data_IF_166017244054
#
_entry.id   IF_166017244054
#
_cell.length_a   1.000
_cell.length_b   1.000
_cell.length_c   1.000
_cell.angle_alpha   90.00
_cell.angle_beta   90.00
_cell.angle_gamma   90.00
#
_symmetry.space_group_name_H-M   'P 1'
#
loop_
_entity.id
_entity.type
_entity.pdbx_description
1 polymer ?
#
# COMPACT_ATOMS: atom_id res chain seq x y z
N UNK A 1 -1.54 -29.46 -13.16
CA UNK A 1 -1.65 -29.87 -14.13
C UNK A 1 -2.15 -28.95 -14.52
N UNK A 2 -1.22 -28.30 -15.89
CA UNK A 2 -1.38 -26.63 -16.35
C UNK A 2 -2.76 -27.01 -17.85
N UNK A 3 -4.00 -26.21 -17.31
CA UNK A 3 -4.86 -26.52 -18.28
C UNK A 3 -4.97 -25.76 -19.38
N UNK A 4 -3.93 -26.53 -20.46
CA UNK A 4 -3.80 -26.45 -21.68
C UNK A 4 -5.33 -25.73 -23.06
N UNK A 5 -5.17 -24.10 -22.97
CA UNK A 5 -6.30 -23.46 -23.49
C UNK A 5 -6.19 -23.98 -25.28
N UNK A 6 -7.10 -24.67 -25.97
CA UNK A 6 -6.84 -24.25 -27.40
C UNK A 6 -7.28 -22.97 -28.04
N UNK A 7 -6.52 -22.36 -28.87
CA UNK A 7 -6.05 -21.03 -28.81
C UNK A 7 -7.30 -20.93 -30.47
N UNK A 8 -8.53 -21.01 -30.61
CA UNK A 8 -9.38 -21.09 -32.36
C UNK A 8 -9.01 -19.70 -32.82
N UNK A 9 -8.54 -20.19 -33.87
CA UNK A 9 -8.17 -19.00 -35.32
C UNK A 9 -9.50 -19.61 -36.26
N UNK A 10 -10.31 -18.53 -36.10
CA UNK A 10 -11.53 -18.64 -37.11
C UNK A 10 -11.00 -18.65 -38.70
N UNK A 11 -9.93 -18.52 -39.07
CA UNK A 11 -9.45 -19.00 -40.24
C UNK A 11 -7.78 -19.05 -40.39
N UNK A 12 -7.28 -20.35 -40.72
CA UNK A 12 -6.13 -21.31 -40.79
C UNK A 12 -5.29 -20.56 -42.04
N UNK A 13 -6.07 -20.28 -43.20
CA UNK A 13 -5.46 -20.38 -44.43
C UNK A 13 -5.25 -18.95 -44.36
N UNK A 14 -3.86 -18.42 -45.01
CA UNK A 14 -3.38 -17.06 -44.99
C UNK A 14 -4.24 -16.75 -46.66
N UNK A 15 -4.43 -15.26 -46.25
CA UNK A 15 -4.80 -14.25 -47.60
C UNK A 15 -3.39 -13.95 -48.39
N UNK A 16 -4.13 -14.70 -49.67
CA UNK A 16 -3.14 -14.26 -51.20
C UNK A 16 -3.11 -13.05 -51.71
N UNK A 17 -2.25 -12.62 -52.18
CA UNK A 17 -1.81 -11.54 -52.90
C UNK A 17 -3.16 -11.82 -53.97
N UNK A 18 -3.89 -10.83 -54.53
CA UNK A 18 -4.65 -10.50 -56.03
C UNK A 18 -3.74 -10.67 -57.07
N UNK A 19 -3.84 -11.77 -57.62
CA UNK A 19 -2.87 -12.05 -58.93
C UNK A 19 -1.45 -12.79 -58.70
N UNK A 20 -1.19 -13.32 -57.89
CA UNK A 20 -0.24 -14.12 -57.31
C UNK A 20 -0.29 -15.65 -57.84
N UNK A 21 -1.73 -15.91 -57.90
CA UNK A 21 -1.69 -17.51 -58.90
C UNK A 21 -1.66 -17.22 -60.50
N UNK A 22 -1.57 -16.42 -60.54
CA UNK A 22 -1.63 -15.67 -62.67
C UNK A 22 -0.37 -15.27 -62.82
N UNK A 23 0.29 -14.54 -61.90
CA UNK A 23 1.85 -14.33 -62.35
C UNK A 23 2.72 -14.33 -61.32
N UNK A 24 3.92 -15.16 -62.14
CA UNK A 24 5.02 -15.74 -61.29
C UNK A 24 6.15 -14.17 -60.57
N UNK A 25 6.04 -13.32 -61.00
CA UNK A 25 6.29 -12.60 -60.74
C UNK A 25 5.93 -11.70 -59.06
N UNK A 26 4.75 -11.97 -58.77
CA UNK A 26 3.38 -11.78 -58.29
C UNK A 26 3.97 -12.67 -56.89
N UNK A 27 4.71 -12.20 -55.88
CA UNK A 27 4.79 -13.38 -54.60
C UNK A 27 3.50 -13.67 -53.84
N UNK A 28 3.17 -14.80 -53.19
CA UNK A 28 2.07 -15.31 -52.80
C UNK A 28 2.37 -14.60 -51.04
N UNK A 29 2.10 -13.21 -51.38
CA UNK A 29 2.36 -12.20 -49.64
C UNK A 29 1.17 -11.51 -49.79
N UNK A 30 0.10 -11.17 -48.99
CA UNK A 30 -1.37 -10.28 -48.82
C UNK A 30 -0.95 -9.00 -49.07
N UNK A 31 -1.39 -8.13 -49.88
CA UNK A 31 -1.34 -7.01 -50.26
C UNK A 31 -2.60 -6.35 -50.58
N UNK A 32 -3.56 -5.28 -49.83
CA UNK A 32 -4.67 -5.08 -50.07
C UNK A 32 -4.70 -4.06 -51.40
N UNK A 33 -5.62 -4.58 -52.64
CA UNK A 33 -5.67 -4.15 -53.85
C UNK A 33 -5.99 -2.87 -53.90
N UNK A 34 -5.58 -2.14 -55.05
CA UNK A 34 -5.65 -0.84 -55.21
C UNK A 34 -6.19 -0.83 -56.18
N UNK A 35 -6.90 0.98 -56.44
CA UNK A 35 -8.00 1.22 -58.00
C UNK A 35 -8.99 1.46 -57.43
N UNK A 36 -9.60 2.22 -58.21
CA UNK A 36 -11.40 2.43 -58.15
C UNK A 36 -12.33 0.90 -58.97
N UNK A 37 -11.53 0.65 -59.84
CA UNK A 37 -13.12 -0.46 -60.35
C UNK A 37 -11.72 -1.75 -60.41
N UNK A 38 -11.11 -2.11 -59.12
CA UNK A 38 -10.95 -3.28 -58.84
C UNK A 38 -11.49 -4.17 -58.28
N UNK A 39 -12.20 -5.54 -58.92
CA UNK A 39 -12.83 -6.12 -58.50
C UNK A 39 -13.14 -6.60 -56.77
N UNK A 40 -11.29 -6.84 -56.55
CA UNK A 40 -11.75 -7.48 -55.30
C UNK A 40 -11.61 -6.92 -54.33
N UNK A 41 -11.01 -5.66 -54.65
CA UNK A 41 -11.10 -4.35 -53.60
C UNK A 41 -12.71 -3.95 -53.76
N UNK A 42 -13.91 -4.06 -54.71
CA UNK A 42 -14.59 -4.08 -54.77
C UNK A 42 -15.41 -4.91 -54.27
N UNK A 43 -15.03 -6.46 -53.83
CA UNK A 43 -15.56 -7.68 -53.07
C UNK A 43 -16.67 -7.62 -54.23
N UNK A 44 -16.41 -7.97 -55.40
CA UNK A 44 -17.43 -8.76 -56.23
C UNK A 44 -17.11 -10.85 -56.03
N UNK A 45 -18.37 -10.93 -56.09
CA UNK A 45 -18.89 -12.49 -55.44
C UNK A 45 -17.82 -13.25 -56.60
N UNK A 46 -17.29 -14.28 -56.31
CA UNK A 46 -16.44 -14.73 -57.13
C UNK A 46 -14.84 -14.49 -56.65
N UNK A 47 -14.62 -13.59 -56.26
CA UNK A 47 -13.38 -13.27 -56.09
C UNK A 47 -12.47 -13.73 -54.65
N UNK A 48 -11.24 -13.34 -55.07
CA UNK A 48 -9.91 -13.85 -53.49
C UNK A 48 -10.87 -13.03 -52.20
N UNK A 49 -11.16 -13.88 -51.03
CA UNK A 49 -11.48 -13.03 -49.82
C UNK A 49 -10.66 -12.04 -49.14
N UNK A 50 -10.77 -11.22 -48.79
CA UNK A 50 -10.12 -9.90 -48.47
C UNK A 50 -9.95 -10.04 -46.59
N UNK A 51 -9.14 -9.45 -45.97
CA UNK A 51 -9.34 -9.37 -44.50
C UNK A 51 -10.46 -8.07 -44.11
N UNK A 52 -11.21 -8.98 -43.51
CA UNK A 52 -12.37 -7.79 -42.98
C UNK A 52 -12.53 -7.97 -41.76
N UNK A 53 -13.43 -7.17 -40.86
CA UNK A 53 -13.73 -7.18 -39.25
C UNK A 53 -14.41 -9.05 -39.80
N UNK A 54 -14.06 -9.86 -38.53
CA UNK A 54 -14.86 -11.11 -38.50
C UNK A 54 -14.21 -12.42 -38.58
N UNK A 55 -13.22 -12.23 -39.73
CA UNK A 55 -11.35 -13.39 -39.59
C UNK A 55 -10.46 -13.46 -38.55
N UNK A 56 -10.80 -12.35 -37.69
CA UNK A 56 -9.51 -12.47 -36.50
C UNK A 56 -10.40 -13.82 -35.62
N UNK A 57 -8.86 -13.87 -34.49
CA UNK A 57 -9.27 -15.25 -33.88
C UNK A 57 -10.85 -14.91 -32.87
N UNK A 58 -11.15 -16.35 -32.28
CA UNK A 58 -12.45 -16.71 -31.30
C UNK A 58 -12.46 -15.52 -30.60
N UNK A 59 -12.82 -14.36 -30.13
CA UNK A 59 -13.51 -13.82 -29.29
C UNK A 59 -12.81 -13.71 -27.71
N UNK A 60 -13.22 -15.34 -27.85
CA UNK A 60 -13.17 -16.04 -26.21
C UNK A 60 -11.62 -16.07 -25.87
N UNK A 61 -10.99 -16.58 -27.00
CA UNK A 61 -9.56 -17.06 -26.81
C UNK A 61 -8.59 -16.07 -27.90
N UNK A 62 -8.97 -14.74 -28.02
CA UNK A 62 -8.29 -14.02 -28.43
C UNK A 62 -7.22 -12.85 -27.52
N UNK A 63 -6.27 -12.81 -27.96
CA UNK A 63 -4.58 -12.45 -26.94
C UNK A 63 -4.26 -13.46 -26.12
N UNK A 64 -4.90 -14.54 -26.09
CA UNK A 64 -4.44 -15.62 -25.18
C UNK A 64 -3.41 -16.40 -25.42
N UNK A 65 -2.04 -16.67 -24.88
CA UNK A 65 -1.52 -17.81 -25.07
C UNK A 65 -2.17 -19.10 -24.56
N UNK A 66 -1.36 -20.19 -25.09
CA UNK A 66 -1.62 -21.48 -24.66
C UNK A 66 -1.68 -21.57 -23.18
N UNK A 67 -0.81 -21.18 -22.29
CA UNK A 67 -1.30 -21.23 -20.86
C UNK A 67 -2.62 -20.26 -20.52
N UNK A 68 -3.12 -20.23 -21.09
CA UNK A 68 -4.43 -19.12 -21.06
C UNK A 68 -4.34 -18.00 -20.31
N UNK A 69 -2.96 -17.13 -20.30
CA UNK A 69 -2.80 -15.63 -19.67
C UNK A 69 -2.92 -14.96 -21.11
N UNK A 70 -2.91 -13.68 -20.99
CA UNK A 70 -2.70 -12.90 -21.91
C UNK A 70 -1.65 -12.29 -21.64
N UNK A 71 -0.63 -11.98 -22.46
CA UNK A 71 0.75 -11.08 -23.08
C UNK A 71 0.66 -9.56 -22.49
N UNK A 72 1.34 -9.06 -21.99
CA UNK A 72 1.83 -7.89 -21.58
C UNK A 72 2.95 -7.52 -21.67
N UNK A 73 3.19 -6.69 -22.04
CA UNK A 73 4.87 -6.07 -22.67
C UNK A 73 5.70 -5.08 -21.44
N UNK A 74 6.38 -5.41 -21.20
CA UNK A 74 7.16 -4.54 -19.67
C UNK A 74 8.77 -3.95 -20.05
N UNK A 75 8.75 -3.00 -19.79
CA UNK A 75 9.87 -2.46 -20.29
C UNK A 75 10.59 -2.06 -19.16
N UNK A 76 10.24 -2.03 -18.08
CA UNK A 76 11.22 -1.36 -16.83
C UNK A 76 9.51 -2.07 -15.14
N UNK A 77 10.61 -1.93 -13.95
CA UNK A 77 10.34 -3.02 -12.95
C UNK A 77 9.10 -2.69 -12.36
N UNK A 78 8.75 -0.80 -12.77
CA UNK A 78 7.34 -0.43 -12.61
C UNK A 78 6.29 -0.54 -13.59
N UNK A 79 6.49 -0.96 -14.70
CA UNK A 79 5.49 -1.35 -15.40
C UNK A 79 4.64 -3.02 -14.91
N UNK A 80 5.84 -3.55 -14.49
CA UNK A 80 5.46 -5.08 -13.70
C UNK A 80 4.79 -4.96 -12.57
N UNK A 81 4.47 -3.74 -11.62
CA UNK A 81 3.86 -3.97 -10.72
C UNK A 81 1.94 -3.97 -10.85
N UNK A 82 2.16 -3.29 -11.62
CA UNK A 82 0.72 -3.16 -13.01
C UNK A 82 0.29 -4.52 -12.84
N UNK A 83 1.17 -5.32 -12.86
CA UNK A 83 0.56 -6.67 -13.32
C UNK A 83 0.48 -7.39 -11.90
N UNK A 84 0.39 -7.36 -10.68
CA UNK A 84 0.57 -7.30 -9.27
C UNK A 84 -1.19 -8.06 -8.99
N UNK A 85 -1.96 -7.37 -9.09
CA UNK A 85 -3.33 -7.75 -9.00
C UNK A 85 -4.07 -8.31 -10.61
N UNK A 86 -2.79 -8.66 -11.63
CA UNK A 86 -3.32 -9.29 -12.91
C UNK A 86 -2.47 -10.65 -12.76
N UNK A 87 -1.81 -10.98 -12.21
CA UNK A 87 -1.23 -11.98 -12.75
C UNK A 87 -1.70 -13.55 -12.69
N UNK A 88 -3.08 -13.42 -12.20
CA UNK A 88 -3.66 -14.77 -13.12
C UNK A 88 -4.58 -14.81 -14.40
N UNK A 89 -4.34 -13.59 -15.43
CA UNK A 89 -4.88 -12.97 -16.25
C UNK A 89 -3.76 -12.72 -17.12
N UNK A 90 -2.95 -11.78 -16.80
CA UNK A 90 -1.66 -11.81 -17.89
C UNK A 90 -0.07 -12.40 -17.28
N UNK A 91 0.61 -12.54 -18.27
CA UNK A 91 2.04 -12.86 -18.29
C UNK A 91 2.64 -11.89 -18.67
N UNK A 92 4.00 -11.16 -18.17
CA UNK A 92 4.87 -10.39 -18.54
C UNK A 92 5.88 -10.57 -19.24
N UNK A 93 6.10 -10.37 -20.76
CA UNK A 93 7.11 -10.11 -21.60
C UNK A 93 8.03 -9.27 -21.35
N UNK A 94 9.14 -9.34 -21.18
CA UNK A 94 10.10 -8.27 -21.09
C UNK A 94 10.43 -7.72 -22.33
N UNK A 95 10.79 -6.53 -23.09
CA UNK A 95 11.16 -5.93 -23.90
C UNK A 95 12.17 -6.05 -24.59
N UNK A 96 12.38 -5.98 -25.66
CA UNK A 96 13.72 -6.12 -26.79
C UNK A 96 14.72 -5.61 -26.20
N UNK A 97 14.68 -4.26 -26.17
CA UNK A 97 15.62 -2.84 -25.97
C UNK A 97 16.00 -2.99 -24.29
N UNK A 98 15.67 -3.85 -23.67
CA UNK A 98 15.92 -3.90 -22.10
C UNK A 98 17.47 -4.25 -22.03
N UNK A 99 18.00 -3.83 -21.41
CA UNK A 99 19.77 -4.34 -21.33
C UNK A 99 19.40 -5.80 -19.84
N UNK A 100 20.96 -6.44 -20.24
CA UNK A 100 21.01 -7.63 -19.90
C UNK A 100 20.60 -7.42 -18.21
N UNK A 101 21.43 -6.06 -17.38
CA UNK A 101 21.38 -6.30 -16.31
C UNK A 101 20.13 -5.57 -15.52
N UNK A 102 18.86 -5.09 -16.18
CA UNK A 102 17.72 -4.84 -15.61
C UNK A 102 16.73 -5.27 -16.36
N UNK A 103 17.23 -6.55 -16.93
CA UNK A 103 16.36 -7.77 -17.20
C UNK A 103 16.59 -8.88 -15.91
N UNK A 104 17.92 -8.90 -15.20
CA UNK A 104 18.01 -9.33 -13.87
C UNK A 104 16.81 -9.24 -13.10
N UNK A 105 16.91 -8.07 -12.63
CA UNK A 105 16.02 -6.51 -11.96
C UNK A 105 14.62 -7.21 -12.16
N UNK A 106 14.17 -7.01 -13.19
CA UNK A 106 12.79 -7.28 -13.37
C UNK A 106 12.26 -8.90 -13.53
N UNK A 107 13.55 -9.75 -13.97
CA UNK A 107 12.68 -10.80 -13.46
C UNK A 107 12.96 -11.52 -11.74
N UNK A 108 13.96 -10.42 -11.17
CA UNK A 108 13.73 -11.20 -9.78
C UNK A 108 12.55 -10.52 -9.16
N UNK A 109 12.17 -9.38 -9.23
CA UNK A 109 10.84 -8.67 -8.94
C UNK A 109 9.37 -9.29 -9.85
N UNK A 110 9.15 -10.39 -10.83
CA UNK A 110 8.74 -10.82 -11.39
C UNK A 110 8.40 -12.08 -10.68
N UNK A 111 9.47 -12.79 -10.59
CA UNK A 111 9.08 -13.65 -9.25
C UNK A 111 8.28 -13.58 -7.83
N UNK A 112 9.10 -12.25 -7.31
CA UNK A 112 8.00 -11.73 -6.21
C UNK A 112 6.63 -11.63 -6.17
N UNK A 113 6.29 -10.89 -7.34
CA UNK A 113 5.36 -10.80 -8.24
C UNK A 113 4.01 -11.77 -8.22
N UNK A 114 5.07 -13.11 -8.30
CA UNK A 114 4.11 -14.31 -8.96
C UNK A 114 4.06 -14.30 -10.41
N UNK A 115 4.32 -13.24 -11.21
CA UNK A 115 3.70 -13.00 -12.47
C UNK A 115 5.18 -14.07 -13.16
N UNK A 116 4.25 -14.36 -14.15
CA UNK A 116 4.58 -15.27 -15.33
C UNK A 116 5.52 -14.86 -16.12
N UNK A 117 6.90 -14.61 -16.38
CA UNK A 117 7.38 -14.35 -17.37
C UNK A 117 7.71 -15.18 -18.76
N UNK A 118 7.53 -14.54 -20.03
CA UNK A 118 7.08 -15.22 -21.43
C UNK A 118 8.71 -15.92 -21.71
N UNK A 119 9.74 -14.67 -21.97
CA UNK A 119 11.42 -15.03 -22.06
C UNK A 119 11.95 -14.55 -21.45
N UNK A 120 11.88 -15.27 -20.25
CA UNK A 120 13.03 -15.17 -18.81
C UNK A 120 14.48 -15.22 -19.45
N UNK A 121 15.19 -16.43 -20.28
CA UNK A 121 16.54 -16.75 -20.55
C UNK A 121 17.16 -15.37 -21.69
N UNK A 122 16.30 -14.80 -22.38
CA UNK A 122 16.66 -13.88 -23.61
C UNK A 122 17.62 -12.72 -22.40
N UNK A 123 19.12 -12.70 -23.49
CA UNK A 123 19.80 -12.03 -23.30
C UNK A 123 20.78 -12.05 -22.31
N UNK A 124 20.32 -13.17 -21.21
CA UNK A 124 21.41 -13.37 -20.37
C UNK A 124 22.69 -14.44 -20.59
N UNK A 125 23.62 -14.16 -20.34
CA UNK A 125 24.70 -15.35 -20.56
C UNK A 125 24.53 -16.53 -19.47
N UNK A 126 24.88 -17.55 -19.25
CA UNK A 126 24.91 -19.03 -19.10
C UNK A 126 25.38 -18.69 -17.72
N UNK A 127 26.40 -17.81 -17.18
CA UNK A 127 26.93 -17.44 -16.08
C UNK A 127 26.52 -16.47 -15.11
N UNK A 128 24.95 -15.63 -15.79
CA UNK A 128 24.53 -14.60 -14.44
C UNK A 128 22.82 -15.34 -14.23
N UNK A 129 22.84 -16.27 -14.47
CA UNK A 129 21.36 -17.15 -14.21
C UNK A 129 21.87 -17.83 -12.83
N UNK A 130 21.01 -16.94 -11.98
CA UNK A 130 20.99 -17.52 -10.47
C UNK A 130 21.01 -18.83 -10.28
N UNK A 131 21.96 -19.85 -10.09
CA UNK A 131 21.98 -21.55 -9.95
C UNK A 131 21.17 -21.71 -8.54
N UNK A 132 19.96 -21.75 -8.19
CA UNK A 132 19.22 -22.46 -7.28
C UNK A 132 20.08 -23.52 -6.28
N UNK A 133 20.77 -23.18 -5.56
CA UNK A 133 21.79 -24.49 -4.56
C UNK A 133 20.36 -24.62 -3.32
N UNK A 134 19.84 -25.87 -3.57
CA UNK A 134 19.49 -26.71 -2.92
C UNK A 134 19.76 -27.47 -1.40
N UNK A 135 19.37 -27.02 -0.61
CA UNK A 135 20.22 -28.09 0.59
C UNK A 135 18.84 -28.75 0.94
N UNK A 136 19.09 -29.85 0.92
CA UNK A 136 17.89 -31.25 1.20
C UNK A 136 18.76 -31.66 2.49
N UNK A 137 18.11 -31.74 3.58
CA UNK A 137 18.29 -32.27 4.77
C UNK A 137 16.95 -32.46 5.32
N UNK A 138 15.88 -33.84 5.80
CA UNK A 138 15.96 -34.81 5.49
C UNK A 138 15.59 -35.72 6.90
N UNK A 139 14.06 -36.09 6.39
CA UNK A 139 13.13 -37.33 7.27
C UNK A 139 13.09 -36.98 8.50
N UNK A 140 12.00 -36.57 8.80
CA UNK A 140 10.90 -37.61 9.69
C UNK A 140 9.62 -37.02 9.81
N UNK A 141 8.40 -37.93 9.36
CA UNK A 141 7.14 -37.47 9.60
C UNK A 141 6.63 -37.68 11.33
N UNK A 142 6.41 -36.53 11.88
CA UNK A 142 5.02 -36.55 12.76
C UNK A 142 3.98 -35.07 12.14
N UNK A 143 2.90 -35.96 12.04
CA UNK A 143 1.57 -35.03 12.48
C UNK A 143 1.31 -34.64 13.15
N UNK A 144 1.58 -32.96 13.65
CA UNK A 144 0.56 -32.25 14.82
C UNK A 144 0.50 -30.67 14.35
N UNK A 145 -0.51 -30.12 14.24
CA UNK A 145 -1.27 -29.44 13.94
C UNK A 145 -0.65 -27.64 13.26
N UNK A 146 -1.68 -27.50 12.71
CA UNK A 146 -1.99 -26.11 11.65
C UNK A 146 -0.68 -24.53 12.56
N UNK A 147 0.29 -24.76 12.70
CA UNK A 147 0.95 -23.04 12.74
C UNK A 147 0.83 -22.68 11.73
N UNK A 148 0.58 -21.46 11.10
CA UNK A 148 0.44 -20.75 10.04
C UNK A 148 2.09 -20.02 10.13
N UNK A 149 2.85 -20.81 9.63
CA UNK A 149 3.97 -20.11 9.30
C UNK A 149 4.23 -20.72 7.34
N UNK A 150 4.36 -20.01 6.59
CA UNK A 150 5.06 -20.13 5.90
C UNK A 150 6.08 -18.63 5.24
N UNK A 151 7.30 -19.63 5.22
CA UNK A 151 8.84 -18.59 5.02
C UNK A 151 8.55 -18.26 3.98
N UNK A 152 8.39 -16.39 3.55
CA UNK A 152 8.42 -15.54 2.02
C UNK A 152 9.27 -14.52 2.16
N UNK A 153 10.39 -14.95 1.06
CA UNK A 153 11.37 -14.45 0.94
C UNK A 153 11.28 -13.20 0.07
N UNK A 154 11.16 -12.19 0.85
CA UNK A 154 10.93 -10.42 0.39
C UNK A 154 10.35 -9.60 1.08
N UNK A 155 10.03 -9.55 2.55
CA UNK A 155 9.01 -8.41 3.63
C UNK A 155 9.72 -7.40 4.01
N UNK A 156 9.05 -6.35 3.66
CA UNK A 156 9.40 -4.88 3.92
C UNK A 156 10.53 -5.08 5.37
N UNK A 157 9.89 -5.85 6.23
CA UNK A 157 11.05 -6.13 7.53
C UNK A 157 12.39 -6.97 7.38
N UNK A 158 12.54 -7.00 6.22
CA UNK A 158 14.07 -8.12 6.07
C UNK A 158 15.22 -7.60 6.47
N UNK A 159 15.55 -7.29 7.42
CA UNK A 159 17.11 -7.30 8.12
C UNK A 159 16.79 -8.56 8.43
N UNK A 160 17.94 -9.06 9.26
CA UNK A 160 18.51 -10.43 9.98
C UNK A 160 18.26 -9.98 11.38
N UNK A 161 17.08 -11.11 12.44
CA UNK A 161 16.63 -10.30 13.45
C UNK A 161 17.76 -9.60 14.43
N UNK A 162 18.78 -9.82 13.95
CA UNK A 162 20.01 -8.87 14.82
C UNK A 162 20.35 -7.07 13.79
N UNK A 163 19.95 -6.99 12.91
CA UNK A 163 20.33 -6.03 11.78
C UNK A 163 19.09 -4.97 11.60
N UNK A 164 17.59 -5.91 12.15
CA UNK A 164 16.47 -5.11 11.64
C UNK A 164 16.65 -4.45 13.91
N UNK A 165 16.91 -4.97 14.86
CA UNK A 165 17.23 -4.58 16.45
C UNK A 165 17.83 -4.37 16.45
N UNK A 166 18.93 -3.81 15.61
CA UNK A 166 19.80 -2.61 15.90
C UNK A 166 19.62 -1.54 14.80
N UNK A 167 19.13 -1.51 13.66
CA UNK A 167 18.31 -0.14 13.22
C UNK A 167 17.03 0.34 14.03
N UNK A 168 16.04 0.18 14.88
CA UNK A 168 15.68 0.72 15.63
C UNK A 168 16.24 1.10 16.73
N UNK A 169 16.62 0.21 17.55
CA UNK A 169 17.75 0.91 18.76
C UNK A 169 18.56 2.22 17.89
N UNK A 170 18.96 2.37 16.82
CA UNK A 170 20.04 3.84 16.47
C UNK A 170 19.08 4.59 15.90
N UNK A 171 17.53 4.35 15.37
CA UNK A 171 16.88 5.38 14.86
C UNK A 171 16.20 5.96 16.35
N UNK A 172 15.58 5.25 17.40
CA UNK A 172 15.12 5.39 18.56
C UNK A 172 16.39 6.64 19.57
N UNK A 173 17.53 5.88 19.30
CA UNK A 173 18.89 6.90 20.22
C UNK A 173 19.21 8.21 19.07
N UNK A 174 18.95 7.81 17.63
CA UNK A 174 18.39 9.15 17.20
C UNK A 174 17.72 10.08 17.10
N UNK A 175 16.40 9.78 17.39
CA UNK A 175 15.39 10.76 17.61
C UNK A 175 15.54 12.20 18.77
N UNK A 176 15.85 12.78 18.15
CA UNK A 176 15.83 14.31 19.02
C UNK A 176 14.47 14.56 20.03
N UNK A 177 13.63 13.94 20.46
CA UNK A 177 12.68 14.11 21.35
C UNK A 177 12.86 13.48 22.59
N UNK A 178 11.81 14.29 23.42
CA UNK A 178 11.50 13.96 24.88
C UNK A 178 11.29 12.08 24.78
N UNK A 179 11.81 11.72 25.77
CA UNK A 179 12.26 10.28 25.78
C UNK A 179 11.20 10.10 27.03
N UNK A 180 9.96 8.96 27.08
CA UNK A 180 9.30 8.47 28.12
C UNK A 180 8.47 9.68 28.59
N UNK A 181 7.79 10.31 27.54
CA UNK A 181 6.79 11.27 28.26
C UNK A 181 6.05 10.90 29.37
N UNK A 182 5.74 11.40 30.29
CA UNK A 182 4.71 11.19 31.20
C UNK A 182 3.45 11.38 30.74
N UNK A 183 1.93 10.33 31.04
CA UNK A 183 1.12 10.38 30.92
C UNK A 183 0.85 10.10 29.14
N UNK A 184 1.83 9.76 28.44
CA UNK A 184 1.91 9.98 26.84
C UNK A 184 1.09 8.17 26.89
N UNK A 185 -0.08 8.60 26.44
CA UNK A 185 -1.29 7.06 26.12
C UNK A 185 -1.25 7.10 24.34
N UNK A 186 -1.21 7.61 23.68
CA UNK A 186 -1.14 7.34 22.66
C UNK A 186 -0.21 8.10 21.62
N UNK A 187 0.12 7.41 20.45
CA UNK A 187 1.38 8.40 19.11
C UNK A 187 0.70 7.93 18.07
N UNK A 188 1.04 9.01 17.06
CA UNK A 188 0.64 9.02 15.18
C UNK A 188 1.88 8.37 15.17
N UNK A 189 2.16 7.45 14.24
CA UNK A 189 3.63 6.89 13.48
C UNK A 189 3.05 6.44 11.94
N UNK A 190 3.76 6.92 10.99
CA UNK A 190 4.16 6.51 9.78
C UNK A 190 4.51 4.40 9.52
N UNK A 191 3.29 4.39 8.49
CA UNK A 191 3.18 3.07 7.91
C UNK A 191 4.44 2.25 7.11
N UNK A 192 4.50 3.32 6.21
CA UNK A 192 5.95 3.10 4.95
C UNK A 192 6.65 2.07 5.72
N UNK A 193 7.54 1.44 4.31
CA UNK A 193 8.83 0.95 4.84
C UNK A 193 9.91 1.32 5.10
N UNK A 194 10.08 0.66 6.46
CA UNK A 194 11.48 0.98 7.35
C UNK A 194 12.50 1.89 6.63
N UNK A 195 13.17 1.84 5.63
CA UNK A 195 14.17 2.20 4.62
C UNK A 195 13.48 3.23 4.13
N UNK A 196 12.29 4.41 4.56
CA UNK A 196 11.66 5.52 4.40
C UNK A 196 11.29 6.02 5.32
N UNK A 197 9.80 5.68 6.83
CA UNK A 197 9.85 6.11 7.70
C UNK A 197 10.18 5.33 8.91
N UNK A 198 10.85 4.89 8.90
CA UNK A 198 11.27 4.11 10.42
C UNK A 198 12.03 5.26 11.07
N UNK A 199 13.05 5.98 10.54
CA UNK A 199 13.47 7.35 11.75
C UNK A 199 12.61 7.98 11.90
N UNK A 200 11.43 8.35 11.05
CA UNK A 200 10.24 9.47 11.57
C UNK A 200 9.70 8.64 12.40
N UNK A 201 9.38 7.45 13.18
CA UNK A 201 8.57 6.41 13.37
C UNK A 201 8.97 6.31 14.90
N UNK A 202 10.63 5.96 14.99
CA UNK A 202 10.98 6.33 16.27
C UNK A 202 11.58 7.62 17.02
N UNK A 203 10.73 8.86 16.67
CA UNK A 203 10.60 10.32 17.28
C UNK A 203 8.89 9.92 17.95
N UNK A 204 8.00 9.12 17.46
CA UNK A 204 6.57 8.81 17.85
C UNK A 204 6.81 7.65 19.09
N UNK A 205 7.96 6.82 18.92
CA UNK A 205 7.69 5.38 20.46
C UNK A 205 8.90 5.78 21.00
N UNK A 206 10.15 6.46 20.71
CA UNK A 206 11.24 7.22 21.84
C UNK A 206 10.14 7.78 22.81
N UNK A 207 9.31 8.90 22.55
CA UNK A 207 8.04 9.50 23.74
C UNK A 207 7.75 9.09 24.48
N UNK A 208 7.51 7.22 24.22
CA UNK A 208 6.56 6.35 25.52
C UNK A 208 6.95 6.40 26.38
N UNK A 209 6.19 6.59 27.39
CA UNK A 209 6.53 5.70 28.76
C UNK A 209 6.14 4.21 28.94
N UNK A 210 7.00 3.37 28.84
CA UNK A 210 6.54 1.89 28.99
C UNK A 210 6.13 2.11 30.41
N UNK A 211 6.41 2.46 31.64
CA UNK A 211 6.25 2.01 32.67
C UNK A 211 5.03 1.97 33.06
N UNK A 212 4.34 0.71 33.58
CA UNK A 212 3.36 -0.27 33.66
C UNK A 212 2.14 -0.50 32.69
N UNK A 213 2.45 -0.12 31.65
CA UNK A 213 1.71 -0.38 30.39
C UNK A 213 2.21 -1.94 30.40
N UNK A 214 0.44 -2.76 30.18
CA UNK A 214 0.33 -4.00 29.77
C UNK A 214 -0.26 -4.49 28.05
N UNK A 215 -0.88 -3.51 28.46
CA UNK A 215 -2.12 -3.48 26.82
C UNK A 215 -1.29 -2.36 25.80
N UNK A 216 -1.32 -2.76 24.53
CA UNK A 216 -1.12 -1.72 23.43
C UNK A 216 -2.37 -2.23 22.14
N UNK A 217 -2.99 -1.50 22.43
CA UNK A 217 -4.04 -0.82 21.02
C UNK A 217 -3.46 -0.43 19.59
N UNK A 218 -3.49 -1.05 18.68
CA UNK A 218 -2.60 -0.61 17.31
C UNK A 218 -3.98 -0.51 16.08
N UNK A 219 -4.03 0.81 16.25
CA UNK A 219 -5.13 1.37 14.77
C UNK A 219 -4.57 1.66 13.47
N UNK A 220 -4.73 0.11 12.70
CA UNK A 220 -4.72 0.31 11.25
C UNK A 220 -5.67 0.90 10.25
N UNK A 221 -5.42 1.74 9.12
CA UNK A 221 -6.09 1.36 8.03
C UNK A 221 -6.35 0.32 7.73
N UNK A 222 -7.39 -0.17 6.45
CA UNK A 222 -6.89 -1.32 5.38
C UNK A 222 -6.98 -0.29 4.26
N UNK A 223 -5.86 -1.15 3.36
CA UNK A 223 -5.69 -0.97 2.47
C UNK A 223 -5.95 -2.02 1.45
N UNK A 224 -6.20 -2.66 1.49
CA UNK A 224 -7.07 -4.30 0.63
C UNK A 224 -7.59 -4.41 0.74
N UNK A 225 -8.74 -4.39 1.73
CA UNK A 225 -10.19 -4.61 1.94
C UNK A 225 -11.06 -3.25 2.15
N UNK A 226 -11.99 -3.50 1.30
CA UNK A 226 -13.16 -2.78 1.45
C UNK A 226 -13.86 -3.21 2.53
N UNK A 227 -13.90 -2.18 3.40
CA UNK A 227 -14.69 -2.22 4.93
C UNK A 227 -15.01 -0.78 5.71
N UNK A 228 -16.09 -1.39 5.83
CA UNK A 228 -16.92 0.10 6.60
C UNK A 228 -17.66 -0.20 7.84
N UNK A 229 -16.48 -0.71 8.56
CA UNK A 229 -16.59 -1.07 9.58
C UNK A 229 -15.29 -1.08 10.25
N UNK A 230 -14.87 -1.37 11.85
CA UNK A 230 -13.50 -1.92 12.32
C UNK A 230 -13.27 -3.16 12.90
N UNK A 231 -12.09 -3.73 12.22
CA UNK A 231 -12.32 -5.06 12.77
C UNK A 231 -11.63 -5.69 13.34
N UNK A 232 -11.64 -7.10 13.98
CA UNK A 232 -10.75 -8.02 15.04
C UNK A 232 -9.53 -8.70 14.06
N UNK A 233 -8.89 -9.16 14.69
CA UNK A 233 -8.40 -10.13 14.15
C UNK A 233 -8.31 -11.68 14.86
N UNK A 234 -8.59 -12.43 14.58
CA UNK A 234 -8.55 -13.95 14.51
C UNK A 234 -7.62 -14.55 15.15
N UNK A 235 -6.16 -13.78 15.02
CA UNK A 235 -5.09 -14.75 15.65
C UNK A 235 -5.13 -14.82 17.35
N UNK A 236 -4.14 -15.42 17.98
CA UNK A 236 -3.51 -15.37 19.15
C UNK A 236 -2.60 -14.47 19.31
N UNK A 237 -1.54 -14.67 18.54
CA UNK A 237 -0.61 -14.05 18.85
C UNK A 237 -0.02 -13.42 17.21
N UNK A 238 0.63 -11.90 16.77
CA UNK A 238 1.30 -11.96 15.43
C UNK A 238 3.06 -12.06 15.97
N UNK A 239 3.21 -12.51 14.92
CA UNK A 239 5.02 -12.92 14.68
C UNK A 239 5.62 -11.60 14.14
N UNK A 240 6.78 -11.67 14.77
CA UNK A 240 7.61 -10.28 14.31
C UNK A 240 9.56 -11.02 14.27
N UNK A 241 10.48 -10.25 13.46
CA UNK A 241 11.09 -10.57 13.38
C UNK A 241 12.27 -10.21 14.89
N UNK A 242 11.76 -9.92 15.54
CA UNK A 242 12.19 -9.38 16.84
C UNK A 242 11.81 -9.84 18.40
N UNK A 243 10.49 -10.70 18.10
CA UNK A 243 9.84 -11.34 18.91
C UNK A 243 8.30 -11.32 18.84
N UNK A 244 7.62 -12.44 19.06
CA UNK A 244 6.38 -12.27 18.76
C UNK A 244 5.58 -11.76 19.62
N UNK A 245 4.52 -11.00 19.60
CA UNK A 245 2.90 -9.92 20.24
C UNK A 245 1.91 -10.80 20.19
N UNK A 246 1.77 -11.52 21.94
CA UNK A 246 0.72 -12.15 22.08
C UNK A 246 -0.21 -11.31 21.84
N UNK A 247 -2.03 -12.05 21.62
CA UNK A 247 -3.34 -10.64 21.70
C UNK A 247 -4.22 -11.10 23.04
N UNK A 248 -4.62 -9.96 23.18
CA UNK A 248 -5.17 -9.54 24.42
C UNK A 248 -6.58 -10.36 24.74
N UNK A 249 -6.70 -11.67 24.54
CA UNK A 249 -7.81 -12.40 24.22
C UNK A 249 -8.65 -12.01 24.85
N UNK A 250 -9.14 -11.39 25.70
CA UNK A 250 -9.98 -10.98 26.61
C UNK A 250 -10.70 -10.17 26.38
N UNK A 251 -9.97 -8.80 25.75
CA UNK A 251 -10.17 -7.81 25.28
C UNK A 251 -10.94 -7.70 23.86
N UNK A 252 -10.00 -8.47 23.20
CA UNK A 252 -10.75 -8.83 21.91
C UNK A 252 -12.36 -9.54 21.88
N UNK A 253 -12.06 -10.31 22.97
CA UNK A 253 -13.81 -11.43 23.22
C UNK A 253 -14.47 -10.45 23.57
N UNK A 254 -14.40 -9.39 24.82
CA UNK A 254 -15.38 -8.24 24.65
C UNK A 254 -15.77 -7.34 23.80
N UNK A 255 -14.80 -6.48 22.83
CA UNK A 255 -15.18 -6.22 21.96
C UNK A 255 -15.76 -7.11 21.04
N UNK A 256 -15.58 -7.92 20.67
CA UNK A 256 -16.39 -8.73 20.28
C UNK A 256 -17.92 -8.94 20.06
N UNK A 257 -18.25 -9.27 21.47
CA UNK A 257 -19.45 -9.75 22.67
C UNK A 257 -20.39 -8.79 21.88
N UNK A 258 -19.74 -7.23 21.82
CA UNK A 258 -20.12 -6.04 21.16
C UNK A 258 -21.46 -5.94 20.16
N UNK A 259 -20.80 -7.07 19.23
CA UNK A 259 -21.30 -7.47 17.98
C UNK A 259 -21.57 -6.24 17.14
N UNK A 260 -20.16 -5.42 17.19
CA UNK A 260 -20.02 -4.30 16.76
C UNK A 260 -18.73 -4.42 15.27
N UNK A 261 -18.13 -5.06 15.99
CA UNK A 261 -16.82 -5.29 14.75
C UNK A 261 -16.54 -6.61 14.01
N UNK A 262 -16.65 -6.70 12.75
CA UNK A 262 -15.99 -7.58 11.79
C UNK A 262 -14.74 -8.20 12.46
N UNK A 263 -14.81 -9.77 12.44
CA UNK A 263 -13.90 -10.55 12.30
C UNK A 263 -13.05 -10.82 11.12
N UNK A 264 -11.86 -10.67 10.97
CA UNK A 264 -10.77 -10.80 9.86
C UNK A 264 -10.94 -12.11 9.39
N UNK A 265 -10.73 -12.34 7.96
CA UNK A 265 -10.23 -13.19 7.18
C UNK A 265 -8.71 -13.90 7.51
N UNK A 266 -7.79 -14.58 8.10
CA UNK A 266 -6.74 -14.76 8.09
C UNK A 266 -5.89 -14.21 6.85
N UNK A 267 -6.14 -14.27 5.44
CA UNK A 267 -5.54 -14.17 4.69
C UNK A 267 -5.16 -12.49 4.67
N UNK A 268 -6.84 -11.74 4.82
CA UNK A 268 -7.02 -10.51 5.03
C UNK A 268 -6.35 -9.55 5.83
N UNK A 269 -6.09 -10.03 6.96
CA UNK A 269 -5.11 -9.72 8.30
C UNK A 269 -3.68 -10.24 7.73
N UNK A 270 -3.00 -11.26 6.97
CA UNK A 270 -1.65 -11.62 6.85
C UNK A 270 -1.46 -10.00 5.66
N UNK A 271 -2.31 -9.98 4.41
CA UNK A 271 -2.19 -9.03 3.62
C UNK A 271 -1.78 -7.73 3.50
N UNK A 272 -2.62 -7.33 5.00
CA UNK A 272 -2.20 -5.70 5.04
C UNK A 272 -0.71 -5.47 6.23
N UNK A 273 -0.49 -4.38 5.72
CA UNK A 273 0.64 -4.08 6.75
C UNK A 273 1.12 -3.20 6.99
N UNK A 274 -0.35 -2.10 7.50
CA UNK A 274 -0.39 -1.13 8.26
C UNK A 274 -0.88 -1.31 9.38
N UNK A 275 -0.98 -2.13 10.21
CA UNK A 275 -0.63 -2.65 11.55
C UNK A 275 0.44 -3.19 11.77
N UNK A 276 0.87 -3.83 10.71
CA UNK A 276 2.50 -5.17 11.02
C UNK A 276 3.60 -4.04 10.90
N UNK A 277 3.38 -2.96 10.27
CA UNK A 277 4.58 -1.75 10.39
C UNK A 277 5.26 -1.37 11.49
N UNK A 278 3.96 -1.60 12.80
CA UNK A 278 4.12 -1.28 14.10
C UNK A 278 4.61 -2.11 14.91
N UNK A 279 4.22 -3.55 14.75
CA UNK A 279 4.62 -4.70 15.17
C UNK A 279 6.35 -4.43 16.26
N UNK A 280 7.27 -4.40 15.39
CA UNK A 280 8.38 -4.47 15.57
C UNK A 280 9.12 -2.87 16.61
N UNK A 281 8.90 -1.92 16.29
CA UNK A 281 8.64 -1.19 17.22
C UNK A 281 7.67 -1.15 18.78
N UNK A 282 6.64 -1.73 18.54
CA UNK A 282 6.07 -1.90 19.64
C UNK A 282 7.15 -3.08 20.55
N UNK A 283 7.43 -4.01 19.78
CA UNK A 283 8.68 -4.90 20.38
C UNK A 283 9.29 -4.54 21.06
N UNK A 284 10.04 -3.84 20.42
CA UNK A 284 10.97 -2.90 20.70
C UNK A 284 11.31 -2.28 22.07
N UNK A 285 10.25 -1.13 22.03
CA UNK A 285 10.11 -0.24 22.92
C UNK A 285 10.01 -1.23 24.67
N UNK A 286 8.88 -2.03 23.93
CA UNK A 286 8.69 -2.97 25.46
C UNK A 286 9.20 -4.25 25.62
N UNK A 287 10.90 -4.23 24.85
CA UNK A 287 12.06 -5.41 24.78
C UNK A 287 11.88 -5.69 26.43
N UNK A 288 11.68 -6.92 26.39
CA UNK A 288 11.51 -7.67 28.20
C UNK A 288 10.18 -7.41 28.92
N UNK A 289 9.76 -7.09 28.72
CA UNK A 289 8.25 -7.00 28.89
C UNK A 289 6.69 -7.96 28.73
N UNK A 290 6.49 -8.36 29.21
CA UNK A 290 4.67 -8.78 29.00
C UNK A 290 4.38 -8.31 28.90
N UNK A 291 3.46 -7.99 27.71
CA UNK A 291 2.89 -7.14 26.96
C UNK A 291 1.87 -7.80 26.29
N UNK A 292 0.58 -7.58 25.54
CA UNK A 292 -0.22 -7.87 25.22
C UNK A 292 -1.07 -6.79 24.07
N UNK A 293 -1.13 -7.05 22.91
CA UNK A 293 -1.46 -6.62 21.56
C UNK A 293 -3.35 -6.67 21.96
N UNK A 294 -3.73 -5.31 21.06
CA UNK A 294 -5.14 -5.62 20.21
C UNK A 294 -4.93 -4.69 19.17
N UNK A 295 -4.98 -5.38 18.34
CA UNK A 295 -4.70 -4.52 16.59
C UNK A 295 -6.16 -4.71 16.37
N UNK A 296 -6.85 -3.34 15.90
CA UNK A 296 -8.07 -2.94 15.21
C UNK A 296 -7.64 -2.62 13.87
N UNK A 297 -8.56 -3.26 12.78
CA UNK A 297 -8.33 -2.67 11.53
C UNK A 297 -9.29 -1.81 11.41
N UNK A 298 -9.06 -0.73 11.03
CA UNK A 298 -10.03 0.59 10.87
C UNK A 298 -10.72 0.95 8.93
N UNK A 299 -11.83 0.59 8.52
CA UNK A 299 -12.16 0.85 7.33
C UNK A 299 -12.40 2.28 6.98
N UNK A 300 -12.95 2.06 5.99
CA UNK A 300 -13.67 3.50 5.07
C UNK A 300 -14.94 3.64 5.85
N UNK A 301 -14.71 4.24 7.05
CA UNK A 301 -15.94 4.42 8.13
C UNK A 301 -16.56 6.19 7.81
N UNK A 302 -17.62 6.60 8.26
CA UNK A 302 -17.99 7.78 8.19
C UNK A 302 -17.41 8.31 9.33
N UNK A 303 -17.62 10.36 9.72
CA UNK A 303 -17.43 10.36 11.09
C UNK A 303 -18.10 10.20 11.88
N UNK A 304 -19.63 10.06 11.88
CA UNK A 304 -20.71 9.25 12.94
C UNK A 304 -20.28 8.28 13.30
N UNK A 305 -19.63 6.84 12.73
CA UNK A 305 -18.91 5.81 13.25
C UNK A 305 -17.36 6.03 13.37
N UNK A 306 -16.50 7.19 13.54
CA UNK A 306 -15.53 7.55 14.22
C UNK A 306 -15.71 7.76 15.47
N UNK A 307 -16.87 8.85 15.34
CA UNK A 307 -17.02 9.04 16.76
C UNK A 307 -18.28 7.94 17.82
N UNK A 308 -18.70 6.48 16.85
CA UNK A 308 -19.34 5.62 17.83
C UNK A 308 -18.20 5.13 18.18
N UNK A 309 -17.14 4.58 17.30
CA UNK A 309 -16.51 3.29 17.81
C UNK A 309 -15.28 4.00 18.75
N UNK A 310 -14.71 5.22 18.30
CA UNK A 310 -14.07 6.48 19.51
C UNK A 310 -14.98 6.06 21.13
N UNK A 311 -16.20 6.43 21.22
CA UNK A 311 -16.93 6.10 22.12
C UNK A 311 -17.06 4.64 22.71
N UNK A 312 -16.57 3.29 21.99
CA UNK A 312 -17.09 2.30 22.21
C UNK A 312 -15.46 2.46 22.90
N UNK A 313 -14.35 2.09 21.98
CA UNK A 313 -13.17 1.76 22.63
C UNK A 313 -12.35 3.11 23.83
N UNK A 314 -12.97 4.12 23.87
CA UNK A 314 -12.67 5.25 25.40
C UNK A 314 -12.43 4.29 26.42
N UNK A 315 -13.36 3.56 27.13
CA UNK A 315 -13.29 2.93 28.63
C UNK A 315 -11.83 1.89 28.52
N UNK A 316 -11.36 1.59 27.52
CA UNK A 316 -10.36 0.67 27.50
C UNK A 316 -9.00 1.38 27.33
N UNK A 317 -9.14 2.56 26.29
CA UNK A 317 -8.41 3.60 26.12
C UNK A 317 -7.79 4.06 27.17
N UNK A 318 -8.87 4.68 28.30
CA UNK A 318 -9.32 5.04 29.43
C UNK A 318 -7.81 4.65 30.54
N UNK A 319 -7.83 2.95 30.64
CA UNK A 319 -6.97 2.20 31.61
C UNK A 319 -5.95 2.57 31.72
N UNK A 320 -4.98 2.82 32.80
CA UNK A 320 -3.65 3.25 33.35
C UNK A 320 -2.64 2.06 32.50
N UNK A 321 -3.18 0.85 32.29
CA UNK A 321 -2.10 -0.19 31.63
C UNK A 321 -2.14 0.01 30.31
N UNK A 322 -2.79 0.73 29.71
CA UNK A 322 -3.06 1.17 28.15
C UNK A 322 -2.78 2.16 27.71
N UNK A 323 -1.80 1.82 26.27
CA UNK A 323 -1.40 2.48 25.23
C UNK A 323 -1.67 2.51 24.06
N UNK A 324 -1.81 2.91 23.10
CA UNK A 324 -2.26 3.08 21.93
C UNK A 324 -1.35 3.99 20.17
N UNK A 325 -1.54 3.03 19.53
CA UNK A 325 -0.33 3.02 18.54
C UNK A 325 -1.76 3.27 17.25
N UNK A 326 -1.87 4.80 16.80
CA UNK A 326 -2.56 5.18 15.58
C UNK A 326 -1.48 4.88 14.48
N UNK A 327 -1.55 4.30 13.56
CA UNK A 327 -0.84 4.14 12.12
C UNK A 327 -1.48 5.19 10.62
N UNK A 328 -0.93 5.98 10.49
CA UNK A 328 -0.74 6.70 9.19
C UNK A 328 0.64 7.56 8.67
N UNK A 329 1.11 7.36 7.70
CA UNK A 329 1.33 8.28 6.75
C UNK A 329 0.40 9.52 6.65
N UNK A 330 0.79 10.41 5.73
CA UNK A 330 0.10 11.80 5.50
C UNK A 330 0.47 11.96 3.94
N UNK A 331 -0.06 13.00 3.40
CA UNK A 331 0.28 13.29 2.26
C UNK A 331 0.63 12.53 0.97
N UNK A 332 0.07 11.49 0.44
CA UNK A 332 0.59 10.86 -1.06
C UNK A 332 0.34 11.01 -1.81
N UNK A 333 1.41 12.37 -2.36
CA UNK A 333 1.48 13.21 -3.67
C UNK A 333 1.82 12.76 -5.11
N UNK A 334 1.29 13.07 -5.88
CA UNK A 334 1.99 12.49 -7.30
C UNK A 334 0.78 12.03 -8.19
N UNK A 335 0.85 12.16 -9.24
CA UNK A 335 0.30 11.37 -10.42
C UNK A 335 -0.10 9.95 -10.54
N UNK A 336 1.19 9.18 -9.20
CA UNK A 336 0.32 7.64 -9.41
C UNK A 336 -0.55 7.55 -8.43
N UNK A 337 -0.86 8.40 -7.67
CA UNK A 337 -1.85 8.59 -6.52
C UNK A 337 -3.07 9.52 -6.62
N UNK A 338 -2.90 9.65 -7.84
CA UNK A 338 -4.46 10.36 -8.25
C UNK A 338 -4.24 11.62 -7.81
N UNK A 339 -3.36 12.16 -7.01
CA UNK A 339 -3.30 13.57 -5.99
C UNK A 339 -2.51 14.40 -6.40
N UNK A 340 -3.01 15.35 -6.94
CA UNK A 340 -1.80 16.57 -7.28
C UNK A 340 -1.90 17.93 -6.81
N UNK A 341 -2.94 17.79 -5.63
CA UNK A 341 -3.18 19.07 -5.21
C UNK A 341 -2.15 20.14 -4.84
N UNK A 342 -2.45 21.49 -5.40
CA UNK A 342 -1.18 22.47 -4.89
C UNK A 342 -1.76 23.94 -4.70
N UNK A 343 -1.19 24.35 -3.62
CA UNK A 343 -1.41 25.89 -3.23
C UNK A 343 -0.44 26.90 -4.17
N UNK A 344 -0.81 27.23 -4.91
CA UNK A 344 0.31 28.67 -5.88
C UNK A 344 0.88 29.08 -4.93
N UNK A 345 0.57 29.68 -3.75
CA UNK A 345 1.39 30.77 -2.96
C UNK A 345 1.73 30.45 -1.55
N UNK A 346 2.72 30.26 -0.71
CA UNK A 346 2.44 30.60 0.76
C UNK A 346 1.52 30.54 1.78
N UNK A 347 1.01 30.14 2.30
CA UNK A 347 0.12 30.74 3.75
C UNK A 347 0.65 31.80 3.91
N UNK A 348 0.02 33.09 4.78
CA UNK A 348 -1.42 33.10 4.19
C UNK A 348 -1.67 33.95 2.64
N UNK A 349 -2.47 32.81 2.20
CA UNK A 349 -2.90 33.23 0.53
C UNK A 349 -4.02 32.96 0.45
N UNK A 350 -4.74 33.73 -0.05
CA UNK A 350 -6.28 33.82 -0.92
C UNK A 350 -6.00 33.43 -2.36
N UNK A 351 -5.38 32.66 -2.62
CA UNK A 351 -5.14 31.97 -3.72
C UNK A 351 -5.87 31.04 -3.82
N UNK A 352 -6.70 30.49 -4.80
CA UNK A 352 -7.01 28.72 -4.68
C UNK A 352 -6.04 28.08 -5.05
N UNK A 353 -6.47 26.69 -4.35
CA UNK A 353 -5.71 25.38 -4.62
C UNK A 353 -6.39 24.77 -5.83
N UNK A 354 -5.02 24.51 -6.79
CA UNK A 354 -5.37 23.97 -8.04
C UNK A 354 -4.87 22.65 -7.99
N UNK A 355 -5.28 21.59 -9.31
CA UNK A 355 -4.65 20.10 -9.51
C UNK A 355 -3.77 20.78 -10.84
N UNK A 356 -2.39 20.41 -10.23
CA UNK A 356 -1.16 20.20 -11.16
C UNK A 356 -1.41 18.98 -12.40
N UNK A 357 -1.48 19.42 -13.32
CA UNK A 357 -1.29 18.38 -14.23
C UNK A 357 0.26 19.22 -15.31
N UNK A 358 0.32 17.71 -16.44
CA UNK A 358 1.78 17.84 -17.64
C UNK A 358 1.89 18.96 -17.71
N UNK A 359 0.51 20.11 -17.95
CA UNK A 359 0.36 21.36 -18.60
C UNK A 359 0.93 22.36 -17.59
N UNK A 360 0.74 22.03 -16.34
CA UNK A 360 0.74 23.22 -15.46
C UNK A 360 2.60 23.29 -15.00
N UNK A 361 2.61 24.90 -14.79
CA UNK A 361 3.83 24.87 -14.60
C UNK A 361 3.77 24.99 -12.78
N UNK A 362 4.66 24.40 -11.80
CA UNK A 362 4.54 25.13 -10.25
C UNK A 362 5.23 26.77 -10.56
N UNK A 363 4.51 27.24 -9.07
CA UNK A 363 4.77 28.57 -9.08
C UNK A 363 6.23 28.82 -9.05
N UNK A 364 6.92 29.69 -8.95
CA UNK A 364 8.58 29.71 -8.67
C UNK A 364 8.89 30.15 -7.29
N UNK A 365 7.75 30.61 -6.69
CA UNK A 365 7.83 31.14 -5.12
C UNK A 365 7.30 29.92 -4.17
N UNK A 366 6.60 29.51 -4.69
CA UNK A 366 6.06 28.39 -3.75
C UNK A 366 6.54 26.84 -4.18
N UNK A 367 7.06 26.13 -4.24
CA UNK A 367 7.46 24.52 -4.99
C UNK A 367 6.65 23.19 -4.44
N UNK A 368 6.52 22.64 -5.22
CA UNK A 368 5.39 21.62 -4.74
C UNK A 368 5.44 21.01 -3.35
N UNK A 369 7.20 20.62 -3.35
CA UNK A 369 7.18 19.83 -1.49
C UNK A 369 6.77 21.00 -0.43
N UNK A 370 6.99 22.43 -0.63
CA UNK A 370 6.56 23.00 0.33
C UNK A 370 5.25 23.12 0.51
N UNK A 371 4.57 23.19 -0.96
CA UNK A 371 2.31 23.34 -0.97
C UNK A 371 2.35 21.51 -0.31
N UNK A 372 3.22 20.81 -0.14
CA UNK A 372 2.60 19.01 0.47
C UNK A 372 3.23 19.82 1.50
N UNK A 373 4.29 20.12 2.18
CA UNK A 373 4.26 20.67 3.79
C UNK A 373 3.42 21.42 4.25
N UNK A 374 3.01 22.47 3.23
CA UNK A 374 2.16 23.37 3.93
C UNK A 374 0.71 22.71 4.24
N UNK A 375 0.43 22.23 3.24
CA UNK A 375 -1.24 21.11 3.55
C UNK A 375 -1.12 19.92 4.52
N UNK A 376 -0.17 19.25 4.97
CA UNK A 376 0.28 18.06 5.59
C UNK A 376 0.29 19.32 7.08
N UNK A 377 1.08 20.04 7.34
CA UNK A 377 0.76 21.18 8.73
C UNK A 377 -0.49 22.05 9.09
N UNK A 378 -1.23 21.83 8.11
CA UNK A 378 -2.33 22.33 8.04
C UNK A 378 -3.59 21.22 8.78
N UNK A 379 -3.50 20.10 8.61
CA UNK A 379 -3.39 19.17 9.19
C UNK A 379 -3.21 18.73 10.56
N UNK A 380 -1.55 18.77 11.10
CA UNK A 380 -0.98 18.15 11.79
C UNK A 380 -1.99 19.66 12.94
N UNK A 381 -1.66 20.95 12.68
CA UNK A 381 -2.07 22.59 13.29
C UNK A 381 -3.65 21.76 13.74
N UNK A 382 -4.71 21.72 13.10
CA UNK A 382 -6.08 21.33 13.43
C UNK A 382 -5.98 20.28 14.00
N UNK A 383 -5.25 19.13 14.12
CA UNK A 383 -5.01 18.21 15.31
C UNK A 383 -4.53 18.37 16.24
N UNK A 384 -4.00 19.55 16.54
CA UNK A 384 -3.28 20.25 17.81
C UNK A 384 -3.91 20.17 18.89
N UNK A 385 -4.03 19.56 19.98
CA UNK A 385 -4.65 20.21 21.20
C UNK A 385 -3.98 20.51 22.38
N UNK A 386 -3.78 21.04 23.08
CA UNK A 386 -4.47 22.69 22.95
C UNK A 386 -3.98 23.48 21.73
N UNK A 387 -4.78 24.67 21.32
CA UNK A 387 -6.23 25.33 21.79
C UNK A 387 -7.38 24.85 21.58
N UNK A 388 -7.23 24.18 20.45
CA UNK A 388 -8.49 23.26 20.26
C UNK A 388 -9.25 22.20 21.40
N UNK A 389 -10.22 21.75 21.31
CA UNK A 389 -10.26 20.58 21.68
C UNK A 389 -10.68 18.93 21.09
N UNK A 390 -10.32 17.85 21.41
CA UNK A 390 -10.70 17.01 20.98
C UNK A 390 -12.01 16.95 19.41
N UNK A 391 -13.05 16.98 19.94
CA UNK A 391 -13.94 16.95 19.27
C UNK A 391 -14.23 18.50 18.42
N UNK A 392 -13.99 19.65 18.87
CA UNK A 392 -13.43 20.64 17.66
C UNK A 392 -12.25 20.19 16.70
N UNK A 393 -11.29 19.52 17.34
CA UNK A 393 -10.43 19.28 16.32
C UNK A 393 -10.65 17.90 15.12
N UNK A 394 -11.49 16.82 15.70
CA UNK A 394 -11.77 16.46 15.13
C UNK A 394 -13.31 16.37 14.05
N UNK A 395 -14.11 17.64 14.18
CA UNK A 395 -15.05 18.22 13.08
C UNK A 395 -14.23 18.75 12.36
N UNK A 396 -13.51 19.58 12.19
CA UNK A 396 -12.13 20.40 11.16
C UNK A 396 -11.63 19.65 10.97
N UNK A 397 -10.84 18.77 11.40
CA UNK A 397 -10.16 17.30 10.20
C UNK A 397 -10.69 16.82 9.55
N UNK A 398 -12.14 16.20 9.48
CA UNK A 398 -13.50 16.06 8.79
C UNK A 398 -13.17 17.02 7.49
N UNK A 399 -13.68 18.21 7.69
CA UNK A 399 -14.05 19.55 6.77
C UNK A 399 -12.74 19.67 6.11
N UNK A 400 -11.45 19.88 6.83
CA UNK A 400 -10.58 19.78 6.13
C UNK A 400 -10.04 18.82 4.87
N UNK A 401 -10.43 17.21 5.44
CA UNK A 401 -10.38 15.97 4.18
C UNK A 401 -11.50 16.36 3.41
N UNK A 402 -12.81 16.93 3.83
CA UNK A 402 -14.06 16.95 2.83
C UNK A 402 -13.23 18.16 1.48
N UNK A 403 -12.19 19.27 2.39
CA UNK A 403 -12.25 20.12 1.24
C UNK A 403 -11.09 20.25 0.42
N UNK A 404 -9.79 19.49 0.79
CA UNK A 404 -8.37 19.12 0.41
C UNK A 404 -8.53 17.98 -0.45
N UNK A 405 -9.19 17.23 -0.14
CA UNK A 405 -9.26 15.77 -0.22
C UNK A 405 -7.44 15.18 0.00
N UNK A 406 -7.02 15.50 0.96
CA UNK A 406 -5.70 15.05 1.37
C UNK A 406 -5.86 13.27 1.40
N UNK A 407 -4.43 13.28 1.44
CA UNK A 407 -4.65 11.23 1.24
C UNK A 407 -3.48 10.42 2.49
N UNK A 408 -3.99 11.24 3.20
CA UNK A 408 -3.96 10.54 4.62
C UNK A 408 -4.81 9.22 4.96
N UNK A 409 -3.23 8.03 5.16
CA UNK A 409 -4.00 7.04 5.13
C UNK A 409 -4.94 6.26 6.51
N UNK A 410 -3.85 7.04 7.25
CA UNK A 410 -4.57 6.53 8.41
C UNK A 410 -5.92 7.70 9.59
N UNK A 411 -6.20 8.25 8.24
CA UNK A 411 -7.19 9.29 8.55
C UNK A 411 -8.24 8.47 9.27
N UNK A 412 -8.94 7.55 9.00
CA UNK A 412 -10.29 6.74 10.20
C UNK A 412 -9.60 6.59 11.21
N UNK A 413 -8.51 5.86 11.56
CA UNK A 413 -7.68 5.50 12.96
C UNK A 413 -7.66 7.10 13.62
N UNK A 414 -7.23 7.64 13.31
CA UNK A 414 -7.05 9.31 13.78
C UNK A 414 -8.72 9.19 14.35
N UNK A 415 -9.57 9.66 13.08
CA UNK A 415 -10.56 10.06 13.72
C UNK A 415 -11.35 9.31 14.95
N UNK A 416 -11.10 7.74 15.05
CA UNK A 416 -11.46 6.84 16.09
C UNK A 416 -11.03 7.20 17.15
N UNK A 417 -9.50 7.87 16.87
CA UNK A 417 -9.10 7.92 18.29
C UNK A 417 -9.52 9.45 18.53
N UNK A 418 -9.64 10.15 18.51
CA UNK A 418 -10.09 11.73 18.66
C UNK A 418 -11.74 11.85 19.02
N UNK A 419 -12.30 10.70 18.39
CA UNK A 419 -13.64 9.93 18.83
C UNK A 419 -13.55 9.99 20.26
N UNK A 420 -12.79 8.54 20.70
CA UNK A 420 -12.40 8.18 21.95
C UNK A 420 -11.66 9.70 22.74
N UNK A 421 -11.33 10.08 22.28
CA UNK A 421 -10.93 11.27 23.27
C UNK A 421 -11.94 12.52 23.99
N UNK A 422 -12.56 12.77 22.77
CA UNK A 422 -14.25 13.27 22.64
C UNK A 422 -14.91 12.81 23.91
N UNK A 423 -15.06 11.45 23.55
CA UNK A 423 -15.90 10.88 24.59
C UNK A 423 -15.35 10.87 26.21
N UNK A 424 -13.89 10.80 26.28
CA UNK A 424 -13.52 11.03 27.88
C UNK A 424 -13.54 12.21 28.18
N UNK A 425 -13.24 13.19 27.33
CA UNK A 425 -13.59 14.73 27.86
C UNK A 425 -14.66 14.99 28.43
N UNK A 426 -15.95 14.86 27.56
CA UNK A 426 -17.34 14.96 27.64
C UNK A 426 -17.83 14.00 28.94
N UNK A 427 -17.28 12.88 29.36
CA UNK A 427 -17.48 11.94 30.46
C UNK A 427 -16.66 12.85 31.65
N UNK A 428 -15.56 13.21 31.68
CA UNK A 428 -14.76 13.82 32.98
C UNK A 428 -15.05 15.58 32.93
N UNK A 429 -15.56 16.00 32.18
CA UNK A 429 -15.99 17.29 31.86
C UNK A 429 -14.49 18.48 31.72
N UNK A 430 -13.64 17.89 32.04
CA UNK A 430 -12.37 18.72 31.53
C UNK A 430 -10.81 18.14 30.48
N UNK A 431 -10.93 18.43 29.49
CA UNK A 431 -10.02 18.62 28.63
C UNK A 431 -8.15 19.43 29.00
N UNK A 432 -8.11 19.71 30.10
CA UNK A 432 -6.84 20.28 30.59
C UNK A 432 -5.84 19.01 30.72
N UNK A 433 -6.04 17.83 30.67
CA UNK A 433 -4.76 16.54 30.40
C UNK A 433 -4.84 16.50 29.40
N UNK A 434 -5.28 16.77 27.98
CA UNK A 434 -5.33 16.52 26.90
C UNK A 434 -3.98 17.25 26.33
N UNK A 435 -3.24 16.60 25.49
CA UNK A 435 -2.18 17.37 25.01
C UNK A 435 -1.79 16.49 23.75
N UNK A 436 -1.82 16.79 22.76
CA UNK A 436 -1.06 16.63 21.33
C UNK A 436 -0.09 17.30 21.08
N UNK A 437 1.34 16.52 20.73
CA UNK A 437 2.26 17.32 20.53
C UNK A 437 2.79 16.66 18.86
N UNK A 438 3.28 16.93 18.08
CA UNK A 438 3.83 16.41 16.63
C UNK A 438 5.54 16.94 17.33
N UNK A 439 6.26 15.81 16.54
CA UNK A 439 7.96 15.40 17.08
C UNK A 439 8.22 15.82 15.93
N UNK A 440 8.09 15.12 14.87
CA UNK A 440 8.43 14.75 13.41
C UNK A 440 7.57 15.10 12.39
N UNK A 441 8.15 15.77 11.30
CA UNK A 441 7.84 15.89 9.72
C UNK A 441 8.73 15.30 9.30
N UNK A 442 8.28 14.56 7.86
CA UNK A 442 9.45 14.77 7.03
C UNK A 442 8.83 13.85 5.70
N UNK A 443 9.46 14.07 4.65
CA UNK A 443 8.55 14.09 2.99
C UNK A 443 9.76 12.82 2.48
N UNK A 444 9.29 11.89 2.09
CA UNK A 444 10.00 10.95 1.24
C UNK A 444 11.08 11.30 0.06
N UNK A 445 10.83 11.98 -0.65
CA UNK A 445 11.30 13.06 -1.08
C UNK A 445 10.60 14.52 -1.44
N UNK A 446 11.44 15.79 -1.88
CA UNK A 446 11.25 16.97 -2.28
C UNK A 446 10.75 16.88 -3.80
N UNK A 447 9.40 16.78 -4.21
CA UNK A 447 8.82 16.77 -5.24
C UNK A 447 8.96 18.43 -5.64
N UNK A 448 9.45 18.46 -7.16
CA UNK A 448 9.91 20.06 -7.66
C UNK A 448 9.05 19.65 -8.99
N UNK A 449 8.68 18.80 -9.91
CA UNK A 449 7.96 18.75 -10.72
C UNK A 449 6.68 17.66 -11.14
N UNK A 450 5.54 17.96 -11.65
CA UNK A 450 4.29 17.00 -11.74
C UNK A 450 4.29 15.54 -11.69
N UNK A 451 5.72 15.19 -12.45
CA UNK A 451 6.34 14.37 -12.67
C UNK A 451 6.56 13.56 -11.42
N UNK A 452 6.87 13.62 -10.74
CA UNK A 452 7.30 13.64 -9.30
C UNK A 452 6.41 13.14 -8.02
N UNK A 453 7.09 12.11 -7.46
CA UNK A 453 5.81 11.80 -6.05
C UNK A 453 6.87 11.46 -4.70
N UNK A 454 6.18 11.77 -3.76
CA UNK A 454 6.31 11.58 -2.13
C UNK A 454 5.22 11.30 -1.84
N UNK A 455 5.72 10.67 -0.61
CA UNK A 455 4.21 10.54 0.87
C UNK A 455 5.13 11.24 2.26
N UNK A 456 4.54 11.66 3.10
CA UNK A 456 4.66 12.45 3.97
C UNK A 456 4.53 11.72 5.14
N UNK A 457 5.52 11.88 6.00
CA UNK A 457 5.85 10.92 7.40
C UNK A 457 5.27 12.38 8.55
N UNK A 458 4.55 11.67 9.41
CA UNK A 458 4.54 12.52 10.81
C UNK A 458 4.47 11.79 12.05
N UNK A 459 5.35 12.45 12.98
CA UNK A 459 4.69 11.81 14.20
C UNK A 459 4.30 12.51 15.63
N UNK A 460 3.59 11.77 16.27
CA UNK A 460 3.10 12.87 17.36
C UNK A 460 2.77 11.28 18.77
N UNK A 461 3.26 12.06 19.31
CA UNK A 461 2.69 11.85 21.10
C UNK A 461 1.18 12.57 21.61
N UNK A 462 0.46 11.78 22.28
CA UNK A 462 -0.45 12.10 22.91
C UNK A 462 -0.89 11.72 23.85
N UNK A 463 -1.27 12.77 25.30
CA UNK A 463 -1.72 12.27 26.48
C UNK A 463 -3.11 12.54 26.99
N UNK A 464 -3.82 12.05 27.86
CA UNK A 464 -5.01 12.02 28.43
C UNK A 464 -5.18 10.80 29.58
#
# INVERSE_FOLDING_TARGET
MAVKIPIVKKRTKHFKRHQSDRYHSVKEAWRKPKGIDNRVRRRFKGQTPMPKIGYGSNKKTRHLLPSGLKKFLVSNVRELDLLLMHNKSYAAEIAHNVSSRNRTTILERAKVLGVKVTNPAARLRSEEVPRSKFYLRGDNLVIDLISASVPFEGHPMRARDSELDSQLSEWLEAAQTEAGVKGCKAVIAPHAGYAYSGPAAAWAYKSVDTSGIKRVFIFGPSHHLYLDACALSACNEYETPIGNLPLDLETIKDLKETGKFEILDINADEAEHSLEMHLPYVRKVFEGMDIKIVPIMVGAISKEKEEYYGALLAPYLNREDTFCVVSSDFCHWGTRFSYTYYYPDPAPSTTAAIRLSRSSQPSSNHPIHKSISQLDHEAMEILTVPPSTPATAHADFANYLAKTKNTICGRHPIGVLFGALSALVKERGDASDVETRWVRYEQSSACETVKDSSVSYASAWIRF
#
